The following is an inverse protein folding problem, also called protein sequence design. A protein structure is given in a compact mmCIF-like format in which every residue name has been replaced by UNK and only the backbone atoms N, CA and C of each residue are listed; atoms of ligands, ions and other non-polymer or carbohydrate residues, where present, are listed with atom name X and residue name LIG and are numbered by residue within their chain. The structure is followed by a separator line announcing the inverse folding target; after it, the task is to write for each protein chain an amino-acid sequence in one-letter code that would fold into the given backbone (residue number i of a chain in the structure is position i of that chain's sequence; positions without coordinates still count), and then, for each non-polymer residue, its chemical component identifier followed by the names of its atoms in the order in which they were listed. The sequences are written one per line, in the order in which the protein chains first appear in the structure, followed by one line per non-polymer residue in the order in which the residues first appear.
data_IF_308513508206
#
_entry.id   IF_308513508206
#
_cell.length_a   1.000
_cell.length_b   1.000
_cell.length_c   1.000
_cell.angle_alpha   90.00
_cell.angle_beta   90.00
_cell.angle_gamma   90.00
#
_symmetry.space_group_name_H-M   'P 1'
#
loop_
_entity.id
_entity.type
_entity.pdbx_description
1 polymer ?
#
# COMPACT_ATOMS: atom_id res chain seq x y z
N UNK A 1 -34.84 -11.32 -14.06
CA UNK A 1 -34.99 -9.53 -14.15
C UNK A 1 -33.99 -9.06 -15.50
N UNK A 2 -34.62 -7.69 -15.99
CA UNK A 2 -33.49 -7.83 -17.45
C UNK A 2 -32.66 -7.49 -17.34
N UNK A 3 -31.54 -7.74 -17.92
CA UNK A 3 -29.76 -7.40 -18.15
C UNK A 3 -29.77 -5.38 -18.65
N UNK A 4 -28.74 -5.20 -17.94
CA UNK A 4 -28.28 -4.27 -18.33
C UNK A 4 -27.66 -4.10 -19.72
N UNK A 5 -28.02 -2.62 -20.42
CA UNK A 5 -27.23 -2.70 -21.84
C UNK A 5 -26.61 -1.80 -21.59
N UNK A 6 -25.13 -1.33 -22.02
CA UNK A 6 -24.38 -0.55 -21.81
C UNK A 6 -23.63 -0.41 -23.45
N UNK A 7 -22.79 0.74 -23.40
CA UNK A 7 -21.69 1.22 -24.59
C UNK A 7 -20.67 1.40 -23.88
N UNK A 8 -19.68 1.01 -24.00
CA UNK A 8 -18.24 1.42 -23.47
C UNK A 8 -17.55 1.57 -24.35
N UNK A 9 -17.19 2.99 -24.93
CA UNK A 9 -16.03 2.94 -26.21
C UNK A 9 -16.63 2.34 -27.78
N UNK A 10 -18.01 2.53 -27.35
CA UNK A 10 -18.76 2.40 -28.96
C UNK A 10 -19.08 1.26 -28.80
N UNK A 11 -18.81 0.19 -28.61
CA UNK A 11 -19.06 -1.54 -27.99
C UNK A 11 -20.32 -1.38 -26.98
N UNK A 12 -21.08 -1.94 -27.93
CA UNK A 12 -22.55 -2.20 -26.33
C UNK A 12 -22.17 -4.00 -25.97
N UNK A 13 -22.18 -3.35 -24.76
CA UNK A 13 -22.40 -5.14 -23.69
C UNK A 13 -23.67 -5.28 -23.32
N UNK A 14 -24.04 -6.51 -22.81
CA UNK A 14 -25.31 -6.79 -22.37
C UNK A 14 -25.05 -7.95 -21.03
N UNK A 15 -25.37 -7.60 -20.03
CA UNK A 15 -24.51 -7.86 -18.76
C UNK A 15 -25.84 -8.26 -17.78
N UNK A 16 -25.75 -9.37 -17.24
CA UNK A 16 -26.62 -9.62 -15.95
C UNK A 16 -26.22 -8.69 -14.99
N UNK A 17 -27.73 -8.49 -14.45
CA UNK A 17 -27.55 -7.38 -13.08
C UNK A 17 -26.42 -7.87 -11.64
N UNK A 18 -26.67 -9.26 -11.92
CA UNK A 18 -26.52 -10.52 -10.90
C UNK A 18 -24.87 -9.98 -10.63
N UNK A 19 -24.33 -9.90 -12.42
CA UNK A 19 -22.20 -9.61 -12.10
C UNK A 19 -22.32 -8.34 -11.91
N UNK A 20 -22.76 -7.14 -11.72
CA UNK A 20 -22.72 -6.40 -11.57
C UNK A 20 -23.00 -5.66 -9.35
N UNK A 21 -23.71 -6.51 -9.07
CA UNK A 21 -24.36 -6.51 -7.98
C UNK A 21 -24.01 -7.07 -6.70
N UNK A 22 -22.51 -7.87 -7.65
CA UNK A 22 -22.04 -8.86 -6.64
C UNK A 22 -21.14 -7.91 -5.08
N UNK A 23 -20.82 -8.54 -4.01
CA UNK A 23 -20.27 -8.31 -2.97
C UNK A 23 -19.13 -7.48 -3.25
N UNK A 24 -18.73 -6.30 -2.87
CA UNK A 24 -17.74 -5.50 -2.79
C UNK A 24 -17.62 -4.68 -4.77
N UNK A 25 -18.31 -5.27 -5.36
CA UNK A 25 -18.37 -4.56 -6.97
C UNK A 25 -19.50 -3.45 -7.04
N UNK A 26 -20.53 -3.21 -5.66
CA UNK A 26 -22.01 -3.00 -5.28
C UNK A 26 -21.70 -1.91 -4.23
N UNK A 27 -22.19 -0.65 -4.39
CA UNK A 27 -22.74 0.71 -5.81
C UNK A 27 -21.47 0.44 -6.08
N UNK A 28 -21.37 -0.08 -7.98
CA UNK A 28 -20.50 0.69 -9.02
C UNK A 28 -21.03 2.31 -9.85
N UNK A 29 -19.99 2.46 -10.87
CA UNK A 29 -21.05 3.55 -11.82
C UNK A 29 -22.16 2.88 -12.48
N UNK A 30 -22.48 1.85 -12.80
CA UNK A 30 -23.57 1.79 -13.26
C UNK A 30 -24.88 1.44 -12.80
N UNK A 31 -24.84 1.47 -11.28
CA UNK A 31 -25.63 1.07 -10.66
C UNK A 31 -25.94 2.98 -9.94
N UNK A 32 -25.41 3.58 -9.77
CA UNK A 32 -25.58 4.95 -9.43
C UNK A 32 -26.01 5.69 -10.23
N UNK A 33 -25.83 5.60 -11.58
CA UNK A 33 -26.54 6.68 -13.00
C UNK A 33 -27.73 5.50 -13.27
N UNK A 34 -27.68 4.50 -13.40
CA UNK A 34 -29.38 3.97 -13.10
C UNK A 34 -30.22 3.90 -12.25
N UNK A 35 -29.49 4.39 -10.53
CA UNK A 35 -30.68 4.99 -10.14
C UNK A 35 -31.11 6.42 -9.90
N UNK A 36 -29.69 7.21 -10.42
CA UNK A 36 -29.95 9.16 -10.43
C UNK A 36 -31.52 9.04 -11.54
N UNK A 37 -30.89 8.16 -13.10
CA UNK A 37 -32.70 8.25 -14.26
C UNK A 37 -33.64 7.79 -13.57
N UNK A 38 -34.04 7.02 -12.75
CA UNK A 38 -35.17 6.65 -12.00
C UNK A 38 -35.52 7.48 -11.44
N UNK A 39 -34.90 8.07 -10.72
CA UNK A 39 -35.27 9.43 -9.56
C UNK A 39 -35.80 10.42 -10.38
N UNK A 40 -35.18 10.73 -11.88
CA UNK A 40 -35.85 11.65 -13.21
C UNK A 40 -37.52 11.48 -12.61
N UNK A 41 -37.85 13.03 -12.15
CA UNK A 41 -39.59 12.98 -12.16
C UNK A 41 -40.42 12.74 -13.73
N UNK A 42 -38.80 12.74 -14.69
CA UNK A 42 -39.97 12.93 -16.01
C UNK A 42 -39.86 11.47 -16.49
N UNK A 43 -39.56 10.60 -15.75
CA UNK A 43 -39.38 9.20 -16.47
C UNK A 43 -40.48 8.35 -15.61
N UNK A 44 -41.10 8.94 -14.00
CA UNK A 44 -42.43 8.66 -13.68
C UNK A 44 -43.47 9.18 -13.52
N UNK A 45 -43.64 9.92 -14.33
CA UNK A 45 -45.04 10.63 -14.81
C UNK A 45 -45.66 9.65 -16.32
N UNK A 46 -46.49 9.18 -15.55
CA UNK A 46 -47.79 8.38 -15.96
C UNK A 46 -48.65 8.94 -17.08
N UNK A 47 -48.29 10.06 -17.78
CA UNK A 47 -48.27 11.14 -18.93
C UNK A 47 -47.82 10.44 -19.89
N UNK A 48 -47.46 9.87 -20.16
CA UNK A 48 -47.00 9.06 -21.73
C UNK A 48 -47.08 8.02 -21.41
N UNK A 49 -47.47 7.57 -23.18
CA UNK A 49 -48.12 5.99 -23.39
C UNK A 49 -47.32 4.74 -23.46
N UNK A 50 -45.81 4.90 -23.62
CA UNK A 50 -44.61 4.68 -23.75
C UNK A 50 -43.37 5.01 -22.57
N UNK A 51 -42.45 4.88 -21.55
CA UNK A 51 -41.73 4.86 -21.35
C UNK A 51 -40.52 6.17 -22.24
N UNK A 52 -40.09 6.72 -22.37
CA UNK A 52 -38.72 7.70 -23.03
C UNK A 52 -37.78 6.79 -23.53
N UNK A 53 -37.31 7.09 -24.98
CA UNK A 53 -36.38 5.99 -24.94
C UNK A 53 -35.39 6.78 -24.45
N UNK A 54 -34.41 5.59 -23.44
CA UNK A 54 -33.28 5.62 -23.08
C UNK A 54 -32.15 5.30 -23.77
N UNK A 55 -31.54 6.60 -24.16
CA UNK A 55 -30.28 6.45 -24.78
C UNK A 55 -28.87 5.55 -23.93
N UNK A 56 -28.82 4.11 -24.46
CA UNK A 56 -27.97 3.14 -23.93
C UNK A 56 -26.68 4.26 -23.52
N UNK A 57 -26.54 3.61 -22.07
CA UNK A 57 -25.33 4.52 -21.26
C UNK A 57 -23.88 3.95 -22.45
N UNK A 58 -23.38 5.34 -22.35
CA UNK A 58 -21.83 5.71 -23.18
C UNK A 58 -20.94 5.97 -22.38
N UNK A 59 -20.07 5.57 -22.15
CA UNK A 59 -18.46 5.63 -22.00
C UNK A 59 -17.67 5.72 -22.64
N UNK A 60 -16.80 6.85 -22.58
CA UNK A 60 -15.51 6.97 -23.24
C UNK A 60 -14.50 6.74 -22.99
N UNK A 61 -14.93 5.35 -22.38
CA UNK A 61 -13.38 4.41 -21.66
C UNK A 61 -13.26 3.38 -22.98
N UNK A 62 -12.19 2.58 -22.53
CA UNK A 62 -11.52 1.44 -23.40
C UNK A 62 -12.31 0.41 -23.37
N UNK A 63 -13.24 0.14 -24.52
CA UNK A 63 -13.86 -1.30 -24.81
C UNK A 63 -13.09 -2.62 -24.87
N UNK A 64 -11.93 -2.64 -24.73
CA UNK A 64 -11.27 -3.62 -24.70
C UNK A 64 -11.34 -4.22 -22.97
N UNK A 65 -10.47 -3.41 -22.27
CA UNK A 65 -10.51 -3.01 -21.43
C UNK A 65 -11.41 -3.74 -20.40
N UNK A 66 -12.45 -2.97 -20.66
CA UNK A 66 -13.49 -3.43 -19.87
C UNK A 66 -14.83 -4.58 -20.20
N UNK A 67 -13.99 -5.13 -21.62
CA UNK A 67 -14.63 -6.98 -21.70
C UNK A 67 -14.02 -7.58 -20.82
N UNK A 68 -12.23 -7.41 -20.17
CA UNK A 68 -11.20 -8.42 -19.72
C UNK A 68 -12.06 -7.92 -18.30
N UNK A 69 -12.56 -6.85 -17.75
CA UNK A 69 -12.33 -6.77 -16.87
C UNK A 69 -14.35 -7.38 -16.29
N UNK A 70 -15.14 -7.12 -17.79
CA UNK A 70 -16.22 -8.13 -17.02
C UNK A 70 -15.70 -10.08 -17.24
N UNK A 71 -14.94 -10.34 -17.98
CA UNK A 71 -14.67 -11.52 -17.87
C UNK A 71 -14.07 -12.27 -16.71
N UNK A 72 -13.35 -10.97 -15.88
CA UNK A 72 -12.84 -11.26 -13.77
C UNK A 72 -14.11 -10.92 -13.14
N UNK A 73 -15.40 -10.50 -13.89
CA UNK A 73 -16.78 -10.14 -12.67
C UNK A 73 -17.11 -11.48 -12.89
N UNK A 74 -17.46 -12.35 -14.21
CA UNK A 74 -18.15 -13.35 -14.55
C UNK A 74 -16.93 -14.80 -13.80
N UNK A 75 -16.15 -14.60 -13.12
CA UNK A 75 -15.28 -15.32 -12.32
C UNK A 75 -13.82 -15.96 -12.96
N UNK A 76 -13.73 -15.16 -13.82
CA UNK A 76 -12.43 -16.23 -14.84
C UNK A 76 -11.43 -15.47 -14.06
N UNK A 77 -10.48 -16.00 -14.16
CA UNK A 77 -8.94 -15.51 -14.60
C UNK A 77 -8.83 -14.48 -15.41
N UNK A 78 -8.16 -13.00 -15.12
CA UNK A 78 -7.10 -12.00 -16.38
C UNK A 78 -5.88 -11.92 -16.28
N UNK A 79 -5.93 -12.79 -17.85
CA UNK A 79 -4.37 -12.68 -17.79
C UNK A 79 -3.39 -11.43 -17.43
N UNK A 80 -2.57 -11.25 -16.99
CA UNK A 80 -1.78 -9.94 -17.05
C UNK A 80 -0.81 -10.01 -17.53
N UNK A 81 -0.81 -9.67 -18.88
CA UNK A 81 0.34 -9.16 -20.06
C UNK A 81 1.70 -8.79 -19.28
N UNK A 82 1.20 -7.18 -18.38
CA UNK A 82 2.63 -6.94 -18.11
C UNK A 82 2.25 -5.92 -16.99
N UNK A 83 3.13 -5.47 -16.18
CA UNK A 83 2.35 -4.37 -15.35
C UNK A 83 2.02 -2.89 -16.18
N UNK A 84 2.10 -2.79 -17.08
CA UNK A 84 1.61 -1.15 -17.23
C UNK A 84 -0.16 -1.51 -17.70
N UNK A 85 -0.54 -3.08 -18.07
CA UNK A 85 -1.44 -3.47 -18.21
C UNK A 85 -2.63 -3.35 -17.35
N UNK A 86 -1.34 -4.48 -15.92
CA UNK A 86 -2.08 -4.48 -14.50
C UNK A 86 -2.26 -2.75 -14.25
N UNK A 87 -2.06 -1.80 -14.38
CA UNK A 87 -2.17 -0.47 -13.71
C UNK A 87 -3.05 0.11 -14.63
N UNK A 88 -3.38 -0.08 -16.03
CA UNK A 88 -4.96 0.43 -16.67
C UNK A 88 -5.93 -0.40 -16.49
N UNK A 89 -5.57 -1.73 -16.06
CA UNK A 89 -7.21 -2.42 -15.88
C UNK A 89 -7.42 -2.12 -13.94
N UNK A 90 -6.54 -1.32 -13.11
CA UNK A 90 -6.80 -1.35 -11.90
C UNK A 90 -7.15 0.22 -11.99
N UNK A 91 -6.81 1.14 -12.72
CA UNK A 91 -7.67 2.45 -13.60
C UNK A 91 -9.02 2.50 -13.75
N UNK A 92 -9.31 1.35 -14.70
CA UNK A 92 -10.56 1.21 -14.72
C UNK A 92 -11.67 0.74 -13.70
N UNK A 93 -10.61 -0.67 -13.01
CA UNK A 93 -11.91 -1.00 -12.11
C UNK A 93 -11.79 0.18 -10.70
N UNK A 94 -11.18 1.01 -10.63
CA UNK A 94 -11.31 1.99 -10.00
C UNK A 94 -12.37 3.49 -10.52
N UNK A 95 -12.16 3.49 -11.78
CA UNK A 95 -13.38 4.07 -12.36
C UNK A 95 -14.72 3.51 -12.54
N UNK A 96 -14.92 2.64 -12.43
CA UNK A 96 -16.31 1.65 -12.73
C UNK A 96 -16.72 1.34 -10.99
N UNK A 97 -15.49 1.53 -9.98
CA UNK A 97 -15.69 1.00 -8.37
C UNK A 97 -15.75 -0.04 -8.03
N UNK A 98 -15.53 -1.17 -8.53
CA UNK A 98 -15.20 -2.55 -8.76
C UNK A 98 -14.48 -3.48 -7.76
N UNK A 99 -14.12 -3.15 -6.62
CA UNK A 99 -13.51 -2.74 -5.68
C UNK A 99 -13.34 -4.52 -5.21
N UNK A 100 -13.63 -5.29 -5.01
CA UNK A 100 -13.47 -6.51 -5.15
C UNK A 100 -12.76 -7.27 -6.17
N UNK A 101 -12.98 -6.91 -7.39
CA UNK A 101 -12.05 -7.13 -8.83
C UNK A 101 -10.62 -6.18 -8.23
N UNK A 102 -10.75 -5.11 -8.21
CA UNK A 102 -9.69 -3.85 -7.87
C UNK A 102 -8.42 -5.15 -6.84
N UNK A 103 -9.27 -5.66 -5.60
CA UNK A 103 -8.39 -6.38 -4.84
C UNK A 103 -7.44 -7.58 -5.43
N UNK A 104 -8.58 -8.09 -6.33
CA UNK A 104 -7.84 -9.31 -7.23
C UNK A 104 -7.03 -9.43 -7.96
N UNK A 105 -6.80 -7.76 -8.66
CA UNK A 105 -5.57 -7.71 -9.50
C UNK A 105 -4.53 -7.12 -8.94
N UNK A 106 -4.62 -6.63 -8.02
CA UNK A 106 -3.62 -6.39 -6.96
C UNK A 106 -2.33 -6.77 -6.87
N UNK A 107 -0.98 -6.64 -7.06
CA UNK A 107 0.06 -7.89 -7.04
C UNK A 107 0.30 -7.66 -5.30
N UNK A 108 0.43 -9.30 -5.02
CA UNK A 108 0.76 -9.63 -3.25
C UNK A 108 1.53 -10.88 -3.59
N UNK A 109 2.15 -11.10 -2.45
CA UNK A 109 2.82 -12.58 -1.86
C UNK A 109 1.95 -13.02 -0.95
N UNK A 110 2.13 -14.04 -0.98
CA UNK A 110 1.43 -14.98 0.67
C UNK A 110 2.96 -15.99 0.59
N UNK A 111 3.20 -16.10 1.87
CA UNK A 111 3.70 -17.02 2.29
C UNK A 111 3.72 -18.00 3.86
N UNK A 112 4.04 -18.87 3.96
CA UNK A 112 4.13 -19.38 4.87
C UNK A 112 5.57 -19.24 6.19
N UNK A 113 5.71 -18.53 6.58
CA UNK A 113 7.27 -18.18 7.52
C UNK A 113 7.08 -19.70 8.35
N UNK A 114 8.48 -19.99 7.99
CA UNK A 114 8.98 -21.84 8.29
C UNK A 114 9.31 -21.87 9.89
N UNK A 115 9.66 -20.29 10.46
CA UNK A 115 10.29 -20.48 11.73
C UNK A 115 8.88 -20.12 12.65
N UNK A 116 7.52 -19.22 12.56
CA UNK A 116 6.99 -18.87 12.78
C UNK A 116 5.44 -19.76 12.45
N UNK A 117 5.64 -20.32 11.78
CA UNK A 117 4.62 -21.13 11.00
C UNK A 117 3.41 -20.62 10.66
N UNK A 118 3.23 -18.98 10.57
CA UNK A 118 1.96 -18.28 10.57
C UNK A 118 2.38 -17.95 8.83
N UNK A 119 0.83 -17.22 8.31
CA UNK A 119 1.17 -16.61 7.06
C UNK A 119 1.09 -15.18 6.86
N UNK A 120 2.01 -14.97 6.10
CA UNK A 120 2.44 -13.42 5.73
C UNK A 120 2.03 -13.19 4.52
N UNK A 121 1.47 -11.80 4.45
CA UNK A 121 1.18 -11.44 3.42
C UNK A 121 2.35 -9.78 2.81
N UNK A 122 2.61 -9.92 1.35
CA UNK A 122 3.95 -9.23 1.23
C UNK A 122 3.12 -8.29 -0.01
N UNK A 123 3.15 -6.97 0.59
CA UNK A 123 1.72 -6.27 -0.30
C UNK A 123 2.53 -4.68 -0.15
N UNK A 124 1.98 -3.67 -1.56
CA UNK A 124 2.82 -2.42 -1.45
C UNK A 124 1.88 -1.89 -0.93
N UNK A 125 2.53 -0.93 -0.01
CA UNK A 125 1.77 -0.15 0.90
C UNK A 125 0.72 0.81 0.03
N UNK A 126 0.67 1.38 -0.99
CA UNK A 126 -0.31 1.90 -1.59
C UNK A 126 -1.66 0.98 -1.77
N UNK A 127 -1.23 0.17 -2.23
CA UNK A 127 -2.43 -1.28 -2.20
C UNK A 127 -3.10 -1.68 -0.85
N UNK A 128 -2.47 -1.32 -0.04
CA UNK A 128 -3.55 -1.67 1.55
C UNK A 128 -4.18 -0.74 1.53
N UNK A 129 -5.31 -1.79 2.56
CA UNK A 129 -6.66 -0.36 3.11
C UNK A 129 -6.51 -0.46 4.45
N UNK A 130 -7.41 0.25 4.83
CA UNK A 130 -7.37 0.45 6.73
C UNK A 130 -8.31 -0.40 7.34
N UNK A 131 -9.58 -0.63 6.19
CA UNK A 131 -10.34 -1.68 6.59
C UNK A 131 -10.41 -3.30 6.81
N UNK A 132 -9.00 -3.71 5.95
CA UNK A 132 -8.23 -4.48 6.16
C UNK A 132 -7.53 -5.15 7.46
N UNK A 133 -6.83 -3.66 7.87
CA UNK A 133 -5.84 -4.47 8.96
C UNK A 133 -6.38 -4.35 10.28
N UNK A 134 -6.08 -4.91 11.07
CA UNK A 134 -6.20 -5.93 12.59
C UNK A 134 -4.70 -5.57 13.46
N UNK A 135 -5.70 -4.53 14.57
CA UNK A 135 -4.14 -4.65 15.68
C UNK A 135 -4.91 -5.29 16.91
N UNK A 136 -4.63 -6.58 17.03
CA UNK A 136 -5.32 -7.68 18.17
C UNK A 136 -4.83 -7.07 19.36
N UNK A 137 -3.99 -6.30 19.75
CA UNK A 137 -3.41 -5.57 21.06
C UNK A 137 -4.54 -4.53 21.56
N UNK A 138 -5.43 -4.13 20.54
CA UNK A 138 -6.57 -2.96 20.58
C UNK A 138 -7.57 -3.73 21.59
N UNK A 139 -7.84 -3.41 22.62
CA UNK A 139 -8.66 -3.47 23.77
C UNK A 139 -8.40 -4.87 24.74
N UNK A 140 -7.04 -5.25 24.76
CA UNK A 140 -6.52 -5.88 25.71
C UNK A 140 -6.52 -4.70 26.94
N UNK A 141 -6.49 -4.83 28.57
CA UNK A 141 -5.95 -3.93 29.07
C UNK A 141 -4.55 -3.63 28.94
N UNK A 142 -4.06 -2.13 29.26
CA UNK A 142 -2.88 -1.69 28.69
C UNK A 142 -2.04 -1.77 30.31
N UNK A 143 -1.76 -3.08 30.14
CA UNK A 143 -1.07 -4.06 31.09
C UNK A 143 0.57 -4.40 30.78
N UNK A 144 1.00 -4.54 31.48
CA UNK A 144 3.00 -4.16 30.86
C UNK A 144 2.69 -5.57 30.63
N UNK A 145 2.23 -6.61 30.95
CA UNK A 145 2.44 -8.14 30.15
C UNK A 145 2.25 -8.18 28.96
N UNK A 146 1.39 -6.71 28.43
CA UNK A 146 0.82 -7.44 27.11
C UNK A 146 1.54 -7.17 25.76
N UNK A 147 2.40 -8.52 25.42
CA UNK A 147 3.63 -8.59 24.22
C UNK A 147 3.23 -8.12 23.24
N UNK A 148 4.22 -7.00 22.28
CA UNK A 148 4.28 -7.09 20.84
C UNK A 148 3.42 -7.87 20.02
N UNK A 149 2.44 -7.39 19.51
CA UNK A 149 1.89 -8.07 17.79
C UNK A 149 2.46 -7.79 17.24
N UNK A 150 2.29 -8.85 15.66
CA UNK A 150 2.43 -8.38 14.25
C UNK A 150 1.08 -7.63 14.28
N UNK A 151 0.94 -6.28 13.13
CA UNK A 151 -0.50 -5.98 12.38
C UNK A 151 -0.61 -6.95 11.50
N UNK A 152 -1.90 -7.49 11.52
CA UNK A 152 -2.38 -8.13 10.42
C UNK A 152 -3.04 -7.46 9.38
N UNK A 153 -3.37 -8.44 8.57
CA UNK A 153 -4.44 -8.04 6.69
C UNK A 153 -5.12 -8.77 6.45
N UNK A 154 -6.15 -8.71 5.93
CA UNK A 154 -6.78 -9.40 5.21
C UNK A 154 -7.44 -8.31 3.89
N UNK A 155 -7.43 -8.91 3.26
CA UNK A 155 -7.72 -7.56 1.92
C UNK A 155 -9.09 -8.08 1.24
N UNK A 156 -9.71 -6.65 1.46
CA UNK A 156 -11.05 -6.66 1.37
C UNK A 156 -11.83 -7.20 0.08
N UNK A 157 -13.29 -7.58 0.88
CA UNK A 157 -13.93 -8.76 -0.50
C UNK A 157 -13.42 -9.80 -0.68
N UNK A 158 -11.95 -10.23 -0.82
CA UNK A 158 -11.42 -11.18 -1.47
C UNK A 158 -10.98 -12.06 -0.24
N UNK A 159 -10.52 -12.02 0.93
CA UNK A 159 -9.79 -12.89 2.03
C UNK A 159 -10.78 -13.28 2.99
N UNK A 160 -11.98 -12.89 2.57
CA UNK A 160 -13.24 -14.24 3.17
C UNK A 160 -13.21 -13.26 4.99
N UNK A 161 -12.06 -12.76 5.70
CA UNK A 161 -11.62 -11.99 7.06
C UNK A 161 -10.54 -13.54 7.14
N UNK A 162 -9.86 -13.81 6.79
CA UNK A 162 -8.66 -14.58 6.75
C UNK A 162 -7.01 -13.62 6.87
N UNK A 163 -6.71 -13.34 8.67
CA UNK A 163 -6.08 -12.01 8.61
C UNK A 163 -4.37 -12.95 8.36
N UNK A 164 -3.74 -12.40 8.30
CA UNK A 164 -2.44 -12.76 8.13
C UNK A 164 -1.28 -11.56 8.64
N UNK A 165 0.03 -11.81 8.85
CA UNK A 165 0.77 -11.26 9.37
C UNK A 165 1.21 -10.38 8.37
N UNK A 166 1.01 -9.00 8.62
CA UNK A 166 1.43 -7.85 7.03
C UNK A 166 3.02 -7.49 7.25
N UNK A 167 3.14 -7.46 5.52
CA UNK A 167 4.42 -7.09 5.16
C UNK A 167 4.34 -5.72 4.07
N UNK A 168 4.47 -4.36 4.78
CA UNK A 168 4.29 -3.29 3.87
C UNK A 168 5.56 -3.34 2.31
N UNK A 169 5.72 -3.42 1.84
CA UNK A 169 6.58 -2.88 0.66
C UNK A 169 6.44 -1.54 0.53
N UNK A 170 7.49 -0.45 0.79
CA UNK A 170 7.49 0.34 0.31
C UNK A 170 8.97 1.14 -0.99
N UNK A 171 8.04 0.60 -2.10
CA UNK A 171 9.00 1.68 -3.43
C UNK A 171 8.79 3.02 -3.73
N UNK A 172 9.82 3.99 -2.68
CA UNK A 172 9.51 5.05 -2.97
C UNK A 172 10.78 5.94 -2.50
N UNK A 173 11.17 7.07 -3.49
CA UNK A 173 12.06 7.78 -2.78
C UNK A 173 12.60 8.66 -1.71
N UNK A 174 10.74 8.87 -1.47
CA UNK A 174 10.85 9.68 -0.47
C UNK A 174 11.01 8.77 1.28
N UNK A 175 12.16 7.79 1.23
CA UNK A 175 12.25 7.55 2.33
C UNK A 175 14.00 7.14 2.83
N UNK A 176 14.13 7.63 3.95
CA UNK A 176 15.52 7.72 4.85
C UNK A 176 15.53 7.23 5.80
N UNK A 177 16.23 5.91 6.34
CA UNK A 177 16.84 5.41 6.86
C UNK A 177 17.83 6.43 7.38
N UNK A 178 17.71 6.53 9.02
CA UNK A 178 18.14 7.86 9.77
C UNK A 178 18.66 6.85 11.22
N UNK A 179 20.16 7.01 10.98
CA UNK A 179 21.08 6.08 11.48
C UNK A 179 22.10 7.79 12.87
N UNK A 180 21.66 7.66 13.83
CA UNK A 180 21.96 8.53 14.83
C UNK A 180 23.13 7.63 15.79
N UNK A 181 24.23 7.77 15.16
CA UNK A 181 25.41 7.42 15.78
C UNK A 181 25.80 6.85 17.01
N UNK A 182 25.31 9.01 17.41
CA UNK A 182 25.89 8.94 18.90
C UNK A 182 25.07 8.58 19.63
N UNK A 183 23.62 8.33 19.48
CA UNK A 183 22.63 7.79 19.74
C UNK A 183 22.42 6.01 20.48
N UNK A 184 22.77 5.54 19.27
CA UNK A 184 23.08 4.07 18.83
C UNK A 184 21.01 3.90 18.49
N UNK A 185 20.41 4.84 17.56
CA UNK A 185 19.17 5.06 17.10
C UNK A 185 18.97 4.90 15.90
N UNK A 186 17.76 4.12 15.87
CA UNK A 186 16.73 4.27 13.86
C UNK A 186 16.03 4.64 13.68
N UNK A 187 15.42 5.49 12.99
CA UNK A 187 14.67 5.95 12.25
C UNK A 187 14.40 5.76 11.09
N UNK A 188 13.24 5.77 10.69
CA UNK A 188 12.40 6.36 9.12
C UNK A 188 12.05 7.30 9.17
N UNK A 189 12.63 8.37 7.97
CA UNK A 189 12.00 9.35 7.75
C UNK A 189 11.47 9.75 6.54
N UNK A 190 10.09 9.25 6.53
CA UNK A 190 9.13 9.21 4.89
C UNK A 190 8.87 11.00 4.98
N UNK A 191 8.82 11.24 3.76
CA UNK A 191 8.50 12.44 3.51
C UNK A 191 7.27 12.46 2.35
N UNK A 192 6.36 13.47 1.64
CA UNK A 192 5.76 13.81 0.34
C UNK A 192 4.40 12.99 0.84
N UNK A 193 3.60 12.68 -0.52
CA UNK A 193 2.68 11.86 -0.63
C UNK A 193 2.72 10.02 -0.21
N UNK A 194 4.01 9.90 0.21
CA UNK A 194 4.34 8.76 0.58
C UNK A 194 4.31 8.69 1.93
N UNK A 195 4.76 10.02 3.03
CA UNK A 195 4.45 10.11 4.20
C UNK A 195 3.18 10.46 5.05
N UNK A 196 2.05 10.86 4.04
CA UNK A 196 0.30 10.70 3.86
C UNK A 196 -0.27 9.86 3.74
N UNK A 197 0.35 8.47 2.96
CA UNK A 197 -0.42 7.51 3.05
C UNK A 197 -0.29 6.67 3.81
N UNK A 198 1.44 6.79 3.85
CA UNK A 198 1.48 5.96 5.06
C UNK A 198 1.33 6.44 6.43
N UNK A 199 0.74 7.55 6.96
CA UNK A 199 0.61 8.27 8.15
C UNK A 199 -1.23 7.30 8.21
N UNK A 200 -1.97 7.37 6.75
CA UNK A 200 -3.52 7.02 6.88
C UNK A 200 -3.55 5.68 7.31
N UNK A 201 -2.46 4.80 7.02
CA UNK A 201 -2.83 3.38 7.21
C UNK A 201 -1.98 3.29 8.90
N UNK A 202 -0.81 3.75 9.28
CA UNK A 202 -0.46 3.80 10.67
C UNK A 202 -1.46 4.41 11.66
N UNK A 203 -2.71 5.17 11.34
CA UNK A 203 -3.35 5.92 11.90
C UNK A 203 -4.54 5.03 12.68
N UNK A 204 -4.69 3.35 11.81
CA UNK A 204 -5.73 2.98 11.92
C UNK A 204 -4.73 1.68 12.74
N UNK A 205 -3.90 1.28 13.22
CA UNK A 205 -3.68 1.05 14.23
C UNK A 205 -2.52 1.06 15.45
N UNK A 206 -2.00 2.71 15.15
CA UNK A 206 -1.60 3.05 16.32
C UNK A 206 -1.54 4.84 16.43
N UNK A 207 -2.11 5.36 17.67
CA UNK A 207 -1.57 6.65 17.97
C UNK A 207 0.30 7.26 17.99
N UNK A 208 0.62 6.31 18.43
CA UNK A 208 2.28 6.11 18.71
C UNK A 208 3.27 6.62 17.45
N UNK A 209 3.30 7.81 16.38
CA UNK A 209 4.01 8.23 15.32
C UNK A 209 3.82 9.63 15.70
N UNK A 210 5.06 10.13 14.76
CA UNK A 210 5.73 11.57 14.92
C UNK A 210 5.19 11.94 13.15
N UNK A 211 4.36 12.76 13.10
CA UNK A 211 3.57 13.34 12.16
C UNK A 211 3.47 14.79 12.03
N UNK A 212 4.44 15.55 11.28
CA UNK A 212 4.47 16.83 10.94
C UNK A 212 3.68 17.56 9.47
N UNK A 213 3.17 18.60 9.23
CA UNK A 213 2.30 18.77 8.68
C UNK A 213 2.28 20.38 8.32
N UNK A 214 3.19 20.74 7.65
CA UNK A 214 3.28 21.83 7.69
C UNK A 214 3.05 22.43 5.54
N UNK A 215 2.51 23.81 5.61
CA UNK A 215 2.20 24.19 4.29
C UNK A 215 2.27 23.37 3.02
N UNK A 216 1.42 21.90 3.24
CA UNK A 216 1.39 21.02 2.65
C UNK A 216 2.88 19.72 2.14
N UNK A 217 3.93 20.64 3.11
CA UNK A 217 4.75 19.04 2.85
C UNK A 217 4.54 18.60 3.99
N UNK A 218 4.44 17.05 3.83
CA UNK A 218 4.43 15.47 5.06
C UNK A 218 5.41 15.26 5.55
N UNK A 219 5.79 14.96 6.56
CA UNK A 219 6.75 14.54 7.32
C UNK A 219 6.25 13.17 8.09
N UNK A 220 6.64 12.01 8.18
CA UNK A 220 6.19 10.79 9.00
C UNK A 220 8.16 10.31 9.45
N UNK A 221 7.85 10.51 11.09
CA UNK A 221 9.33 9.43 11.66
C UNK A 221 8.32 8.21 12.36
N UNK A 222 8.86 7.27 11.67
CA UNK A 222 8.71 5.67 12.78
C UNK A 222 9.98 5.32 13.53
N UNK A 223 9.91 4.82 14.42
CA UNK A 223 10.69 4.01 15.03
C UNK A 223 11.31 3.03 14.94
N UNK A 224 12.10 2.49 14.24
CA UNK A 224 12.40 1.18 13.28
C UNK A 224 13.73 0.05 14.37
N UNK A 225 13.69 -1.12 13.96
CA UNK A 225 14.54 -2.03 14.33
C UNK A 225 15.30 -3.20 13.32
N UNK A 226 16.28 -2.93 13.03
CA UNK A 226 17.39 -3.63 11.31
C UNK A 226 17.99 -4.89 11.62
N UNK A 227 17.26 -5.38 13.02
CA UNK A 227 18.63 -6.41 13.86
C UNK A 227 18.37 -7.38 12.72
N UNK A 228 17.51 -8.04 12.06
CA UNK A 228 17.26 -9.06 11.63
C UNK A 228 16.87 -8.75 10.16
N UNK A 229 17.61 -7.74 9.45
CA UNK A 229 17.47 -7.12 7.92
C UNK A 229 18.06 -7.91 7.11
N UNK A 230 18.41 -7.75 6.42
CA UNK A 230 19.44 -8.20 4.68
C UNK A 230 19.10 -7.25 4.06
N UNK A 231 19.63 -7.02 3.32
CA UNK A 231 19.81 -5.58 2.13
C UNK A 231 21.09 -5.47 1.20
N UNK A 232 20.65 -4.56 0.19
CA UNK A 232 21.80 -3.74 -0.31
C UNK A 232 22.20 -2.85 -0.09
N UNK A 233 23.44 -2.24 0.08
CA UNK A 233 24.10 -0.75 0.59
C UNK A 233 24.79 -0.65 -0.27
N UNK A 234 24.85 0.34 -1.23
CA UNK A 234 25.82 0.95 -2.46
C UNK A 234 26.07 -0.24 -3.48
N UNK A 235 25.00 -1.29 -3.53
CA UNK A 235 25.14 -2.89 -4.27
C UNK A 235 25.60 -3.78 -3.74
N UNK A 236 26.20 -2.94 -2.21
CA UNK A 236 27.01 -4.42 -1.35
C UNK A 236 26.00 -5.00 -0.80
N UNK A 237 26.09 -6.75 -0.43
CA UNK A 237 25.02 -6.88 0.27
C UNK A 237 25.78 -7.18 1.81
N UNK A 238 24.57 -6.75 2.58
CA UNK A 238 25.32 -6.83 4.04
C UNK A 238 24.54 -7.79 4.90
N UNK A 239 26.14 -8.27 5.81
CA UNK A 239 25.52 -9.26 6.20
C UNK A 239 24.75 -8.99 7.65
N UNK A 240 24.82 -10.11 8.54
CA UNK A 240 23.84 -9.96 9.84
C UNK A 240 24.72 -8.68 10.87
N UNK A 241 24.16 -7.85 11.30
CA UNK A 241 24.55 -6.90 12.28
C UNK A 241 25.72 -5.66 11.51
N UNK A 242 25.35 -5.67 9.95
CA UNK A 242 25.83 -4.32 9.28
C UNK A 242 25.43 -3.07 10.02
N UNK A 243 24.66 -2.49 10.68
CA UNK A 243 23.98 -1.71 11.10
C UNK A 243 24.85 -1.21 12.65
N UNK A 244 25.31 -1.95 13.45
CA UNK A 244 26.27 -2.17 14.46
C UNK A 244 27.58 -1.58 13.66
N UNK A 245 28.51 -2.33 12.86
CA UNK A 245 29.59 -2.05 12.28
C UNK A 245 29.38 -0.89 11.67
N UNK A 246 28.06 -0.32 10.89
CA UNK A 246 28.04 0.67 10.49
C UNK A 246 28.41 1.71 11.71
N UNK A 247 27.73 1.98 12.81
CA UNK A 247 28.10 2.63 13.51
C UNK A 247 29.54 2.04 14.11
N UNK A 248 30.05 1.06 14.57
CA UNK A 248 30.76 1.00 15.09
C UNK A 248 32.40 2.28 14.27
N UNK A 249 32.49 1.83 13.15
CA UNK A 249 33.19 2.69 11.97
C UNK A 249 32.96 3.73 11.62
N UNK A 250 31.72 4.51 11.76
CA UNK A 250 31.63 5.93 12.10
C UNK A 250 31.66 6.78 13.84
N UNK A 251 31.57 6.07 14.95
CA UNK A 251 32.47 6.15 15.78
C UNK A 251 33.78 6.26 15.42
N UNK A 252 34.54 5.13 15.35
CA UNK A 252 36.32 5.02 15.25
C UNK A 252 36.52 6.08 14.31
N UNK A 253 36.53 6.01 13.19
CA UNK A 253 37.05 6.98 11.67
C UNK A 253 36.83 8.93 12.28
N UNK A 254 36.79 9.36 13.65
CA UNK A 254 37.13 10.30 13.59
C UNK A 254 38.37 10.86 14.46
N UNK A 255 39.42 10.92 14.05
CA UNK A 255 40.50 10.94 14.91
C UNK A 255 41.39 12.46 13.88
N UNK A 256 41.29 12.35 12.85
CA UNK A 256 42.18 13.29 12.11
C UNK A 256 41.35 14.47 11.28
N UNK A 257 40.30 14.66 11.40
CA UNK A 257 39.91 16.16 11.32
C UNK A 257 39.21 17.00 12.01
N UNK A 258 39.54 18.54 11.97
CA UNK A 258 39.59 19.37 12.57
C UNK A 258 38.03 19.64 12.74
N UNK A 259 37.08 18.94 13.83
CA UNK A 259 35.86 19.00 14.33
C UNK A 259 35.56 20.68 15.10
N UNK A 260 34.44 20.92 14.51
CA UNK A 260 34.28 22.02 15.30
C UNK A 260 33.70 21.77 16.57
N UNK A 261 34.09 22.18 17.81
CA UNK A 261 33.63 21.57 18.77
C UNK A 261 32.10 21.72 19.14
N UNK A 262 31.30 20.44 19.28
CA UNK A 262 29.52 20.62 19.64
C UNK A 262 28.75 20.15 18.47
N UNK A 263 29.01 19.60 17.73
CA UNK A 263 28.24 18.88 16.84
C UNK A 263 28.21 17.41 17.11
N UNK A 264 27.39 17.42 18.22
CA UNK A 264 27.64 15.70 19.11
C UNK A 264 27.04 14.48 18.32
N UNK A 265 25.96 14.95 17.45
CA UNK A 265 24.82 14.10 16.33
C UNK A 265 25.12 13.77 15.43
N UNK A 266 25.94 12.77 15.14
CA UNK A 266 26.68 12.03 13.68
C UNK A 266 25.39 11.36 13.53
N UNK A 267 24.37 11.70 12.38
CA UNK A 267 23.50 11.56 11.80
C UNK A 267 24.04 10.92 10.21
N UNK A 268 24.05 9.08 10.27
CA UNK A 268 24.00 8.40 8.71
C UNK A 268 22.79 8.66 7.77
N UNK A 269 22.48 9.14 7.19
CA UNK A 269 21.43 9.07 5.59
C UNK A 269 21.27 7.85 4.86
N UNK A 270 21.03 7.07 4.54
CA UNK A 270 20.68 6.12 4.04
C UNK A 270 19.54 6.35 2.61
N UNK A 271 19.52 6.37 1.72
CA UNK A 271 18.31 6.75 0.67
C UNK A 271 18.11 5.18 0.39
N UNK A 272 16.41 4.61 0.46
CA UNK A 272 16.02 3.73 0.49
C UNK A 272 14.93 3.78 -0.58
N UNK A 273 15.42 3.04 -1.63
CA UNK A 273 14.09 2.81 -3.26
C UNK A 273 13.55 1.96 -3.00
N UNK A 274 13.67 0.18 -2.32
CA UNK A 274 12.76 -0.62 -1.80
C UNK A 274 12.85 -0.79 -0.78
N UNK A 275 12.01 -1.20 -0.15
CA UNK A 275 11.75 -1.59 1.67
C UNK A 275 10.44 -2.40 1.83
N UNK A 276 11.12 -3.67 2.86
CA UNK A 276 10.23 -4.08 3.28
C UNK A 276 9.53 -4.27 4.52
N UNK A 277 9.13 -4.10 5.63
CA UNK A 277 8.84 -3.87 7.01
C UNK A 277 7.41 -4.68 7.47
N UNK A 278 7.57 -5.03 8.53
CA UNK A 278 6.41 -5.84 9.26
C UNK A 278 6.06 -4.56 10.95
N UNK A 279 5.02 -4.46 10.78
CA UNK A 279 4.75 -3.57 12.19
C UNK A 279 4.12 -3.93 13.40
N UNK A 280 4.98 -3.72 14.33
CA UNK A 280 4.86 -4.54 15.52
C UNK A 280 3.92 -3.04 16.76
N UNK A 281 3.33 -3.57 17.46
CA UNK A 281 2.19 -2.67 18.01
C UNK A 281 2.25 -3.44 19.52
N UNK A 282 2.22 -2.55 20.36
CA UNK A 282 1.60 -3.12 21.72
C UNK A 282 0.73 -1.54 21.97
N UNK A 283 -0.74 -1.97 21.77
CA UNK A 283 -1.93 -1.68 22.40
C UNK A 283 -1.89 -0.72 21.32
N UNK A 284 -1.91 0.77 21.01
CA UNK A 284 -2.37 1.89 20.62
C UNK A 284 -1.12 2.72 20.55
N UNK A 285 -0.06 2.45 22.06
CA UNK A 285 0.75 4.07 22.81
C UNK A 285 1.96 3.26 22.39
N UNK A 286 2.67 2.29 21.08
CA UNK A 286 3.48 1.70 21.22
C UNK A 286 4.07 1.39 19.77
N UNK A 287 4.63 1.70 18.69
CA UNK A 287 5.11 0.88 17.59
C UNK A 287 6.51 0.84 17.65
N UNK A 288 7.22 -0.32 16.66
CA UNK A 288 8.30 -0.47 15.89
C UNK A 288 7.81 -1.14 14.59
N UNK A 289 8.52 -0.66 13.46
CA UNK A 289 8.59 -1.05 12.07
C UNK A 289 9.95 -2.25 12.27
N UNK A 290 9.71 -3.12 11.96
CA UNK A 290 11.31 -4.33 11.32
C UNK A 290 11.67 -4.64 10.38
N UNK A 291 12.83 -3.80 10.03
CA UNK A 291 13.10 -4.05 8.63
C UNK A 291 13.30 -5.66 8.24
N UNK A 292 12.79 -5.95 7.27
CA UNK A 292 13.39 -7.40 7.06
C UNK A 292 14.15 -7.50 5.66
N UNK A 293 13.84 -6.57 4.46
CA UNK A 293 14.63 -6.07 3.64
C UNK A 293 14.43 -5.16 2.90
N UNK A 294 16.03 -4.68 2.52
CA UNK A 294 15.81 -3.07 1.78
C UNK A 294 17.16 -3.29 1.05
N UNK A 295 17.01 -1.80 0.31
CA UNK A 295 17.83 -1.65 -0.88
C UNK A 295 18.24 -0.13 -1.22
N UNK A 296 19.07 0.41 -0.44
CA UNK A 296 19.60 1.95 -0.14
C UNK A 296 20.85 2.38 -1.01
N UNK A 297 21.05 3.39 -0.55
CA UNK A 297 22.62 4.63 -0.58
C UNK A 297 22.67 5.06 -0.50
N UNK A 298 24.21 5.40 -0.07
CA UNK A 298 24.82 6.48 1.10
C UNK A 298 25.05 7.97 0.30
N UNK A 299 25.25 7.60 -0.80
CA UNK A 299 25.44 8.80 -1.75
C UNK A 299 24.87 8.77 -2.99
N UNK A 300 25.20 9.72 -4.08
CA UNK A 300 25.03 9.60 -5.35
C UNK A 300 25.73 8.60 -6.00
N UNK A 301 27.17 8.74 -5.84
CA UNK A 301 27.72 8.15 -6.63
C UNK A 301 27.41 7.06 -6.74
N UNK A 302 27.44 6.02 -6.14
CA UNK A 302 26.73 4.73 -5.85
C UNK A 302 25.62 4.32 -6.41
N UNK A 303 24.58 5.55 -6.39
CA UNK A 303 23.32 5.48 -6.72
C UNK A 303 23.45 5.40 -8.35
N UNK A 304 24.01 6.27 -9.06
CA UNK A 304 24.50 6.25 -10.80
C UNK A 304 25.39 5.04 -10.84
N UNK A 305 26.33 4.59 -9.97
CA UNK A 305 26.66 3.40 -10.95
C UNK A 305 25.39 1.97 -10.67
N UNK A 306 24.54 2.08 -9.85
CA UNK A 306 23.65 0.95 -9.97
C UNK A 306 22.85 1.70 -11.35
N UNK A 307 22.59 2.19 -11.84
CA UNK A 307 21.81 2.36 -12.79
C UNK A 307 22.66 1.91 -14.46
N UNK A 308 21.86 0.83 -14.39
CA UNK A 308 22.34 -0.17 -16.06
C UNK A 308 22.50 1.01 -16.98
N UNK A 309 23.69 1.30 -17.78
CA UNK A 309 23.53 2.71 -18.92
C UNK A 309 23.08 1.55 -20.22
N UNK A 310 22.36 2.04 -20.61
CA UNK A 310 21.15 1.48 -22.21
C UNK A 310 22.10 1.23 -23.06
#
# INVERSE_FOLDING_TARGET
MEPFHITVGGKKFKIPKEILTQKGNYPNYFSIIYHSLLIDPFVSNDLFIRPPPLNPYQSHRSSSLFGELLHGLYGNEIEIRNEAHRKDLLKECRYYQFFALEQRLINFQIYQNPFTRREEIVINYKNVKGSGLLNETNGSMDGPNNGFSFVKYSRPYVDGNTFRDLIIQIDSADVDLMVNVSLMFTSLLVIGETALTLKNLLSKVTDDYIYESDGGAHKLNVLIRMADSVGKLNGLAMEAGWLDTLIKINREGTEDGAGIPGDDNKIVVVKLLKSQWMISVQGRKKIWMDGLKFEGFLDTTHFNQSRCLL
#
